data_IF_048736119883
#
_entry.id   IF_048736119883
#
_cell.length_a   1.000
_cell.length_b   1.000
_cell.length_c   1.000
_cell.angle_alpha   90.00
_cell.angle_beta   90.00
_cell.angle_gamma   90.00
#
_symmetry.space_group_name_H-M   'P 1'
#
loop_
_entity.id
_entity.type
_entity.pdbx_description
1 polymer ?
#
# COMPACT_ATOMS: atom_id res chain seq x y z
N UNK A 1 -23.56 17.78 -22.35
CA UNK A 1 -22.58 18.30 -21.29
C UNK A 1 -22.53 17.44 -20.05
N UNK A 2 -21.28 17.03 -20.41
CA UNK A 2 -20.46 15.98 -18.80
C UNK A 2 -20.35 16.54 -18.06
N UNK A 3 -20.60 15.68 -16.56
CA UNK A 3 -20.80 16.46 -15.75
C UNK A 3 -18.72 16.66 -15.58
N UNK A 4 -18.50 17.74 -15.07
CA UNK A 4 -17.05 18.08 -14.81
C UNK A 4 -17.01 17.82 -13.25
N UNK A 5 -17.59 16.49 -12.41
CA UNK A 5 -17.46 16.30 -10.84
C UNK A 5 -16.36 15.16 -10.91
N UNK A 6 -15.66 15.43 -9.72
CA UNK A 6 -14.94 14.82 -9.27
C UNK A 6 -15.24 13.64 -8.84
N UNK A 7 -15.38 12.28 -8.88
CA UNK A 7 -15.75 11.30 -8.00
C UNK A 7 -16.02 10.82 -6.78
N UNK A 8 -16.16 12.21 -6.08
CA UNK A 8 -16.23 12.03 -4.64
C UNK A 8 -17.70 12.78 -4.40
N UNK A 9 -18.12 11.72 -3.09
CA UNK A 9 -19.60 12.02 -3.26
C UNK A 9 -20.09 13.57 -2.22
N UNK A 10 -21.34 13.95 -2.38
CA UNK A 10 -21.70 15.32 -2.63
C UNK A 10 -21.27 15.87 -1.46
N UNK A 11 -20.84 14.71 -0.16
CA UNK A 11 -20.85 15.78 1.03
C UNK A 11 -19.21 16.63 0.50
N UNK A 12 -19.32 17.39 -0.33
CA UNK A 12 -18.05 18.34 -0.01
C UNK A 12 -17.64 19.25 0.78
N UNK A 13 -18.19 19.09 2.36
CA UNK A 13 -17.82 19.74 2.88
C UNK A 13 -17.00 19.29 3.36
N UNK A 14 -16.47 18.42 3.49
CA UNK A 14 -15.18 17.54 4.03
C UNK A 14 -13.78 17.97 3.03
N UNK A 15 -14.00 17.49 1.67
CA UNK A 15 -12.75 18.06 0.72
C UNK A 15 -12.75 19.46 0.18
N UNK A 16 -11.53 19.66 0.13
CA UNK A 16 -11.29 20.91 -0.52
C UNK A 16 -10.01 20.54 -1.55
N UNK A 17 -10.06 21.31 -2.84
CA UNK A 17 -9.25 21.38 -4.22
C UNK A 17 -7.94 22.06 -3.88
N UNK A 18 -6.82 21.32 -3.86
CA UNK A 18 -5.60 22.02 -3.77
C UNK A 18 -5.26 22.97 -5.09
N UNK A 19 -5.25 24.14 -4.92
CA UNK A 19 -5.33 24.81 -6.40
C UNK A 19 -6.16 24.79 -7.58
N UNK A 20 -5.57 24.88 -8.97
CA UNK A 20 -6.54 24.22 -9.81
C UNK A 20 -5.73 23.05 -10.57
N UNK A 21 -5.06 22.40 -9.93
CA UNK A 21 -4.57 21.20 -9.28
C UNK A 21 -5.73 19.94 -9.03
N UNK A 22 -5.98 18.92 -9.94
CA UNK A 22 -6.71 18.03 -10.08
C UNK A 22 -6.54 16.69 -8.38
N UNK A 23 -6.15 17.40 -7.37
CA UNK A 23 -5.15 16.84 -6.17
C UNK A 23 -6.61 17.51 -5.37
N UNK A 24 -7.03 16.73 -4.19
CA UNK A 24 -8.18 17.14 -3.18
C UNK A 24 -7.64 16.50 -1.84
N UNK A 25 -7.79 17.43 -0.99
CA UNK A 25 -7.52 16.90 0.15
C UNK A 25 -9.00 16.65 1.21
N UNK A 26 -8.74 15.71 2.47
CA UNK A 26 -9.80 15.86 3.61
C UNK A 26 -9.93 17.43 4.36
N UNK A 27 -10.71 18.43 4.66
CA UNK A 27 -11.06 19.20 5.56
C UNK A 27 -10.66 19.11 6.95
N UNK A 28 -11.38 17.92 7.34
CA UNK A 28 -11.26 17.20 8.31
C UNK A 28 -10.48 15.74 8.40
N UNK A 29 -9.66 15.28 7.85
CA UNK A 29 -8.65 14.09 8.44
C UNK A 29 -8.59 14.02 9.69
N UNK A 30 -8.98 13.45 10.68
CA UNK A 30 -8.88 13.26 11.91
C UNK A 30 -7.86 13.59 11.92
N UNK A 31 -7.48 14.52 13.58
CA UNK A 31 -6.27 15.05 13.72
C UNK A 31 -5.35 14.05 13.61
N UNK A 32 -4.15 14.22 12.78
CA UNK A 32 -2.95 13.30 12.61
C UNK A 32 -3.04 13.15 14.54
N UNK A 33 -2.93 11.58 14.55
CA UNK A 33 -2.16 10.84 15.94
C UNK A 33 -1.01 11.79 16.16
N UNK A 34 -0.53 12.07 16.67
CA UNK A 34 0.60 12.98 16.77
C UNK A 34 1.66 11.67 16.38
N UNK A 35 2.55 12.06 15.56
CA UNK A 35 3.28 10.39 15.65
C UNK A 35 4.25 9.84 16.49
N UNK A 36 4.32 11.09 17.46
CA UNK A 36 5.62 10.80 18.65
C UNK A 36 4.45 9.46 19.51
N UNK A 37 3.26 9.72 19.65
CA UNK A 37 2.15 8.77 20.15
C UNK A 37 2.03 7.30 19.59
N UNK A 38 2.11 7.65 18.22
CA UNK A 38 2.02 6.21 17.36
C UNK A 38 3.47 5.69 18.12
N UNK A 39 4.62 6.12 17.69
CA UNK A 39 6.03 5.53 17.90
C UNK A 39 6.24 5.35 19.35
N UNK A 40 5.63 5.70 20.53
CA UNK A 40 6.04 5.63 21.41
C UNK A 40 4.83 4.10 21.86
N UNK A 41 3.64 3.74 21.33
CA UNK A 41 2.61 3.43 21.39
C UNK A 41 2.91 2.14 21.52
N UNK A 42 3.74 1.64 20.05
CA UNK A 42 4.12 0.50 19.31
C UNK A 42 5.80 -0.10 19.72
N UNK A 43 6.62 0.75 20.42
CA UNK A 43 7.96 0.95 21.02
C UNK A 43 7.99 0.64 22.68
N UNK A 44 6.43 0.49 23.03
CA UNK A 44 6.21 -0.01 24.10
C UNK A 44 5.24 -1.09 24.77
N UNK A 45 5.08 -1.90 23.37
CA UNK A 45 4.30 -2.94 23.26
C UNK A 45 5.89 -4.47 23.30
N UNK A 46 5.11 -5.55 23.75
CA UNK A 46 6.16 -6.71 23.80
C UNK A 46 5.33 -7.27 22.58
N UNK A 47 5.77 -8.02 21.63
CA UNK A 47 7.54 -7.50 21.15
C UNK A 47 7.04 -6.26 20.86
N UNK A 48 8.22 -5.09 20.19
CA UNK A 48 8.26 -4.07 20.13
C UNK A 48 7.97 -3.98 18.79
N UNK A 49 7.57 -3.25 17.82
CA UNK A 49 7.12 -2.88 16.58
C UNK A 49 7.33 -1.59 16.01
N UNK A 50 7.35 -1.05 14.91
CA UNK A 50 7.33 0.04 14.38
C UNK A 50 5.80 -0.03 13.17
N UNK A 51 5.03 0.89 12.94
CA UNK A 51 4.36 1.38 12.18
C UNK A 51 4.97 1.55 10.56
N UNK A 52 4.68 0.59 9.34
CA UNK A 52 5.21 0.89 8.16
C UNK A 52 5.50 1.60 7.34
N UNK A 53 3.97 2.71 7.63
CA UNK A 53 4.05 3.85 7.07
C UNK A 53 5.11 4.85 7.46
N UNK A 54 5.98 4.35 8.23
CA UNK A 54 7.05 5.56 8.74
C UNK A 54 8.28 4.85 7.92
N UNK A 55 8.61 3.97 7.13
CA UNK A 55 9.39 3.59 6.15
C UNK A 55 9.58 4.79 4.69
N UNK A 56 8.14 5.30 4.56
CA UNK A 56 7.96 6.10 3.48
C UNK A 56 8.55 7.40 3.52
N UNK A 57 9.33 7.82 4.43
CA UNK A 57 10.12 9.47 4.22
C UNK A 57 10.92 9.53 2.84
N UNK A 58 11.38 10.63 2.45
CA UNK A 58 11.90 11.07 1.02
C UNK A 58 12.72 10.03 0.50
N UNK A 59 13.40 9.49 1.62
CA UNK A 59 15.03 8.69 1.49
C UNK A 59 14.55 7.18 1.03
N UNK A 60 13.86 7.14 1.85
CA UNK A 60 12.94 5.52 2.00
C UNK A 60 12.32 5.43 0.86
N UNK A 61 11.33 6.11 0.16
CA UNK A 61 10.71 5.89 -0.84
C UNK A 61 11.86 5.82 -2.17
N UNK A 62 12.63 6.54 -1.67
CA UNK A 62 14.19 6.37 -3.09
C UNK A 62 14.73 4.80 -2.78
N UNK A 63 15.05 4.43 -1.65
CA UNK A 63 15.36 3.21 -1.37
C UNK A 63 14.60 1.79 -1.85
N UNK A 64 13.17 2.28 -1.59
CA UNK A 64 12.09 1.40 -2.54
C UNK A 64 11.80 1.57 -3.95
N UNK A 65 11.97 2.35 -4.20
CA UNK A 65 12.11 2.37 -5.89
C UNK A 65 13.40 1.58 -6.93
N UNK A 66 14.70 1.99 -5.57
CA UNK A 66 15.56 1.06 -6.25
C UNK A 66 15.73 -0.29 -5.73
N UNK A 67 15.03 -0.97 -4.76
CA UNK A 67 14.58 -2.34 -4.47
C UNK A 67 13.89 -3.14 -5.53
N UNK A 68 12.87 -1.96 -6.01
CA UNK A 68 11.86 -2.50 -7.07
C UNK A 68 12.44 -3.26 -8.15
N UNK A 69 14.21 -2.43 -8.48
CA UNK A 69 14.68 -2.72 -9.61
C UNK A 69 15.29 -3.93 -9.59
N UNK A 70 15.76 -4.32 -7.88
CA UNK A 70 16.25 -5.58 -8.04
C UNK A 70 16.15 -6.74 -8.51
N UNK A 71 17.12 -7.70 -9.13
CA UNK A 71 16.74 -8.89 -9.78
C UNK A 71 15.98 -9.76 -8.96
N UNK A 72 16.35 -9.82 -7.50
CA UNK A 72 16.15 -10.38 -6.51
C UNK A 72 14.59 -10.34 -6.16
N UNK A 73 14.20 -9.04 -6.24
CA UNK A 73 13.12 -8.62 -5.91
C UNK A 73 11.92 -8.53 -6.83
N UNK A 74 11.24 -10.06 -6.93
CA UNK A 74 10.50 -10.43 -8.17
C UNK A 74 9.27 -9.52 -8.33
N UNK A 75 8.56 -9.09 -7.19
CA UNK A 75 7.49 -8.77 -6.66
C UNK A 75 6.64 -7.67 -8.11
N UNK A 76 7.70 -6.52 -7.88
CA UNK A 76 7.12 -6.16 -8.64
C UNK A 76 7.03 -6.35 -10.31
N UNK A 77 7.98 -6.59 -10.85
CA UNK A 77 7.71 -7.48 -12.23
C UNK A 77 6.70 -8.00 -12.65
N UNK A 78 6.68 -9.32 -11.84
CA UNK A 78 5.71 -10.04 -12.25
C UNK A 78 4.46 -9.70 -12.41
N UNK A 79 4.05 -8.81 -11.37
CA UNK A 79 2.67 -8.15 -10.88
C UNK A 79 2.47 -7.20 -12.26
N UNK A 80 3.52 -6.28 -12.71
CA UNK A 80 3.40 -5.65 -13.96
C UNK A 80 3.45 -6.72 -15.47
N UNK A 81 4.42 -7.83 -15.20
CA UNK A 81 3.67 -8.37 -16.27
C UNK A 81 2.40 -9.38 -16.57
N UNK A 82 1.61 -9.59 -15.47
CA UNK A 82 0.49 -10.01 -15.53
C UNK A 82 -0.64 -9.01 -15.86
N UNK A 83 -0.45 -7.42 -15.27
CA UNK A 83 -1.19 -6.20 -15.84
C UNK A 83 -1.07 -6.46 -17.13
N UNK A 84 0.41 -6.39 -17.82
CA UNK A 84 0.46 -5.83 -18.94
C UNK A 84 -0.68 -6.95 -20.01
N UNK A 85 -0.26 -8.91 -19.63
CA UNK A 85 -1.07 -9.33 -20.40
C UNK A 85 -2.51 -9.26 -20.04
N UNK A 86 -2.82 -9.44 -19.17
CA UNK A 86 -4.01 -8.86 -18.95
C UNK A 86 -5.68 -8.26 -18.08
N UNK A 87 -5.18 -6.50 -18.39
CA UNK A 87 -5.43 -6.04 -18.67
C UNK A 87 -6.83 -5.66 -19.12
N UNK A 88 -7.00 -6.13 -20.49
CA UNK A 88 -7.98 -6.45 -21.32
C UNK A 88 -9.11 -6.78 -20.59
N UNK A 89 -8.50 -8.24 -20.46
CA UNK A 89 -9.68 -9.17 -19.79
C UNK A 89 -10.42 -8.64 -17.90
N UNK A 90 -9.54 -8.11 -17.61
CA UNK A 90 -9.89 -7.20 -16.06
C UNK A 90 -11.03 -6.23 -16.87
N UNK A 91 -10.73 -5.46 -17.44
CA UNK A 91 -11.46 -4.25 -17.80
C UNK A 91 -12.76 -5.17 -17.88
N UNK A 92 -12.62 -6.02 -19.34
CA UNK A 92 -14.08 -6.41 -19.54
C UNK A 92 -14.77 -7.33 -18.63
N UNK A 93 -14.00 -7.93 -17.81
CA UNK A 93 -15.18 -8.41 -16.52
C UNK A 93 -15.11 -7.34 -15.53
N UNK A 94 -14.68 -6.08 -15.48
CA UNK A 94 -15.08 -5.23 -14.87
C UNK A 94 -15.37 -3.82 -15.39
N UNK A 95 -16.33 -3.77 -16.17
CA UNK A 95 -16.55 -2.75 -16.95
C UNK A 95 -17.52 -1.43 -16.15
N UNK A 96 -16.80 -0.65 -15.09
CA UNK A 96 -16.14 0.20 -14.44
C UNK A 96 -16.17 1.76 -15.18
N UNK A 97 -16.50 2.91 -14.83
CA UNK A 97 -16.08 4.37 -14.90
C UNK A 97 -15.37 4.30 -14.62
N UNK A 98 -15.12 4.31 -13.31
CA UNK A 98 -14.02 4.74 -12.36
C UNK A 98 -12.89 3.83 -12.19
N UNK A 99 -11.64 3.98 -12.07
CA UNK A 99 -10.67 3.27 -11.33
C UNK A 99 -10.10 4.31 -9.98
N UNK A 100 -9.92 2.98 -9.03
CA UNK A 100 -9.26 3.92 -7.79
C UNK A 100 -8.64 2.98 -7.28
N UNK A 101 -7.11 3.73 -7.21
CA UNK A 101 -6.03 3.15 -6.72
C UNK A 101 -5.40 3.07 -5.18
N UNK A 102 -5.75 2.45 -4.46
CA UNK A 102 -5.13 2.66 -2.85
C UNK A 102 -3.65 2.29 -2.74
N UNK A 103 -2.80 3.85 -2.80
CA UNK A 103 -1.22 3.47 -2.55
C UNK A 103 -0.91 3.20 -3.40
N UNK A 104 -1.30 4.39 -4.56
CA UNK A 104 -0.79 4.93 -6.20
C UNK A 104 0.90 4.99 -6.39
N UNK A 105 1.24 5.44 -5.40
CA UNK A 105 2.78 6.23 -5.76
C UNK A 105 2.80 6.97 -6.95
N UNK A 106 3.64 6.19 -8.31
CA UNK A 106 3.88 6.46 -9.24
C UNK A 106 2.81 5.99 -10.31
N UNK A 107 1.75 5.39 -10.17
CA UNK A 107 0.71 4.52 -10.44
C UNK A 107 0.98 4.23 -12.13
N UNK A 108 2.45 3.61 -12.08
CA UNK A 108 2.73 3.10 -13.51
C UNK A 108 2.28 1.77 -13.71
N UNK A 109 2.03 1.07 -13.10
CA UNK A 109 1.11 -0.37 -12.71
C UNK A 109 -0.16 -0.33 -13.30
N UNK A 110 -0.36 0.54 -12.87
CA UNK A 110 -2.21 0.89 -13.21
C UNK A 110 -2.39 1.54 -14.82
N UNK A 111 -1.60 2.26 -15.39
CA UNK A 111 -1.06 2.43 -16.73
C UNK A 111 -2.02 1.69 -17.41
N UNK A 112 -1.85 0.31 -17.35
CA UNK A 112 -2.00 -1.13 -18.27
C UNK A 112 -3.68 -1.23 -18.35
N UNK A 113 -4.23 -0.92 -17.18
CA UNK A 113 -5.40 -0.80 -16.43
C UNK A 113 -6.62 0.57 -16.97
N UNK A 114 -5.93 1.30 -17.30
CA UNK A 114 -6.13 2.80 -17.77
C UNK A 114 -5.85 2.90 -19.32
N UNK A 115 -5.07 2.41 -19.81
CA UNK A 115 -5.42 1.85 -21.04
C UNK A 115 -6.06 0.93 -22.02
N UNK A 116 -6.07 0.10 -21.46
CA UNK A 116 -7.80 -0.89 -21.69
C UNK A 116 -8.71 -0.41 -20.95
N UNK A 117 -8.89 0.73 -20.29
CA UNK A 117 -10.10 1.25 -20.04
C UNK A 117 -10.28 2.30 -21.35
N UNK A 118 -9.44 3.48 -21.70
CA UNK A 118 -9.97 3.61 -22.85
C UNK A 118 -9.82 3.06 -24.40
N UNK A 119 -9.73 2.08 -24.75
CA UNK A 119 -9.87 0.97 -25.29
C UNK A 119 -11.05 0.49 -25.74
N UNK A 120 -12.05 0.65 -24.23
CA UNK A 120 -12.93 0.00 -24.33
C UNK A 120 -14.33 0.84 -24.41
N UNK A 121 -14.03 2.13 -23.39
CA UNK A 121 -14.50 2.88 -23.07
C UNK A 121 -14.34 4.61 -23.94
N UNK A 122 -13.39 4.83 -24.14
CA UNK A 122 -12.57 5.79 -24.91
C UNK A 122 -12.80 7.40 -23.86
N UNK A 123 -13.15 6.72 -22.91
CA UNK A 123 -12.71 7.40 -21.79
C UNK A 123 -12.77 7.27 -20.49
N UNK A 124 -12.26 7.57 -19.00
CA UNK A 124 -12.41 7.01 -17.88
C UNK A 124 -11.92 8.15 -16.73
N UNK A 125 -12.63 7.63 -15.32
CA UNK A 125 -11.46 8.49 -14.32
C UNK A 125 -10.70 8.03 -13.71
N UNK A 126 -9.69 8.34 -13.24
CA UNK A 126 -8.81 7.98 -12.17
C UNK A 126 -8.12 8.81 -11.19
N UNK A 127 -8.94 8.10 -9.96
CA UNK A 127 -9.14 8.29 -8.61
C UNK A 127 -8.24 7.83 -7.91
N UNK A 128 -6.63 8.14 -7.87
CA UNK A 128 -5.69 7.48 -6.75
C UNK A 128 -5.71 8.43 -5.88
N UNK A 129 -5.73 7.25 -4.32
CA UNK A 129 -5.53 7.88 -2.85
C UNK A 129 -4.29 7.12 -2.41
N UNK A 130 -3.36 8.32 -1.90
CA UNK A 130 -2.13 8.01 -1.03
C UNK A 130 -1.61 9.43 -0.30
N UNK A 131 -1.09 8.93 0.69
CA UNK A 131 -0.59 9.28 1.57
C UNK A 131 0.75 10.57 1.14
N UNK A 132 0.85 10.18 -0.06
CA UNK A 132 1.83 11.27 -0.56
C UNK A 132 1.58 11.87 -1.42
N UNK A 133 1.74 13.14 -1.16
CA UNK A 133 1.52 14.12 -2.09
C UNK A 133 2.33 14.87 -2.95
N UNK A 134 3.42 14.32 -2.34
CA UNK A 134 5.29 13.79 -4.28
C UNK A 134 4.39 13.11 -4.99
N UNK A 135 3.87 11.87 -4.75
CA UNK A 135 3.65 10.82 -5.11
C UNK A 135 2.58 10.93 -6.05
N UNK A 136 1.26 11.90 -5.27
CA UNK A 136 0.20 12.22 -6.53
C UNK A 136 0.44 13.00 -7.37
N UNK A 137 1.38 14.02 -7.20
CA UNK A 137 1.48 14.65 -8.39
C UNK A 137 2.59 14.17 -8.97
N UNK A 138 3.16 13.30 -8.82
CA UNK A 138 3.76 12.93 -10.04
C UNK A 138 2.80 11.54 -10.74
N UNK A 139 2.37 11.30 -10.36
CA UNK A 139 1.22 9.84 -10.67
C UNK A 139 -0.17 11.01 -12.06
N UNK A 140 -0.10 12.35 -11.27
CA UNK A 140 -1.05 13.65 -12.13
C UNK A 140 -0.24 13.59 -13.02
N UNK A 141 1.12 14.00 -13.35
CA UNK A 141 1.91 14.67 -14.25
C UNK A 141 2.48 13.50 -15.33
N UNK A 142 2.27 11.79 -14.85
CA UNK A 142 2.55 10.86 -15.87
C UNK A 142 1.06 10.87 -16.38
N UNK A 143 -0.29 11.09 -15.93
CA UNK A 143 -1.35 10.51 -16.84
C UNK A 143 -1.66 12.14 -17.45
N UNK A 144 -1.18 13.17 -17.29
CA UNK A 144 -1.92 14.13 -18.19
C UNK A 144 -0.98 14.28 -19.46
N UNK A 145 0.13 13.42 -19.41
CA UNK A 145 1.27 13.30 -20.63
C UNK A 145 0.88 11.78 -21.23
N UNK A 146 0.60 10.85 -20.24
CA UNK A 146 0.19 9.30 -21.20
C UNK A 146 -1.22 9.41 -22.05
N UNK A 147 -1.75 9.52 -20.93
CA UNK A 147 -3.26 9.22 -20.81
C UNK A 147 -4.15 10.46 -21.05
N UNK A 148 -4.58 11.30 -21.72
CA UNK A 148 -4.90 12.68 -21.45
C UNK A 148 -6.55 12.63 -21.83
N UNK A 149 -7.22 11.29 -22.19
CA UNK A 149 -8.67 10.68 -21.91
C UNK A 149 -9.31 10.80 -20.43
N UNK A 150 -7.64 10.36 -19.92
CA UNK A 150 -8.47 9.82 -18.46
C UNK A 150 -8.32 11.36 -17.56
N UNK A 151 -9.51 11.35 -17.51
CA UNK A 151 -9.75 12.23 -15.82
C UNK A 151 -8.96 12.20 -14.67
N UNK A 152 -7.81 13.33 -14.02
CA UNK A 152 -7.70 12.71 -12.55
C UNK A 152 -8.03 12.98 -11.71
N UNK A 153 -7.99 12.47 -10.78
CA UNK A 153 -9.06 13.30 -9.59
C UNK A 153 -7.88 12.30 -8.29
N UNK A 154 -6.49 13.04 -8.04
CA UNK A 154 -6.43 12.03 -6.64
C UNK A 154 -6.65 12.93 -5.66
N UNK A 155 -6.79 12.02 -4.15
CA UNK A 155 -6.80 12.18 -2.97
C UNK A 155 -5.90 11.94 -2.29
N UNK A 156 -5.32 13.54 -1.56
CA UNK A 156 -4.65 12.59 -0.33
C UNK A 156 -4.83 12.72 0.73
N UNK A 157 -4.95 11.35 1.25
CA UNK A 157 -5.48 10.97 2.28
C UNK A 157 -4.75 9.32 2.65
N UNK A 158 -5.36 8.59 3.80
CA UNK A 158 -5.35 7.36 4.60
C UNK A 158 -6.07 6.77 3.59
N UNK A 159 -5.98 5.51 3.76
CA UNK A 159 -7.29 4.48 2.92
C UNK A 159 -8.19 4.78 3.09
N UNK A 160 -8.25 4.58 4.49
CA UNK A 160 -10.08 4.26 4.96
C UNK A 160 -10.94 5.27 4.92
N UNK A 161 -9.82 6.75 5.03
CA UNK A 161 -10.58 7.87 4.58
C UNK A 161 -10.59 8.15 3.70
N UNK A 162 -10.18 8.19 2.15
CA UNK A 162 -10.25 8.12 1.18
C UNK A 162 -11.57 7.20 0.36
N UNK A 163 -11.65 5.94 0.55
CA UNK A 163 -12.58 5.25 -0.07
C UNK A 163 -13.79 5.61 0.41
N UNK A 164 -13.92 5.73 1.26
CA UNK A 164 -14.80 6.50 2.20
C UNK A 164 -16.12 7.82 1.51
N UNK A 165 -14.93 8.32 0.88
CA UNK A 165 -15.31 9.45 0.18
C UNK A 165 -15.56 9.15 -1.31
N UNK A 166 -15.39 7.85 -2.26
CA UNK A 166 -15.62 7.86 -3.44
C UNK A 166 -17.56 7.90 -3.22
N UNK A 167 -17.46 8.61 -4.72
CA UNK A 167 -19.13 8.70 -4.66
C UNK A 167 -20.00 6.88 -5.49
N UNK A 168 -20.61 6.57 -4.45
CA UNK A 168 -20.90 5.45 -4.68
C UNK A 168 -22.06 4.71 -5.87
N UNK A 169 -22.32 6.29 -6.76
CA UNK A 169 -23.80 6.22 -7.92
C UNK A 169 -22.41 5.58 -8.92
N UNK A 170 -20.90 5.88 -9.01
CA UNK A 170 -20.11 5.66 -9.54
C UNK A 170 -20.17 4.08 -9.75
N UNK A 171 -19.99 3.48 -10.83
CA UNK A 171 -19.18 2.07 -11.00
C UNK A 171 -17.63 1.75 -11.31
N UNK A 172 -17.35 1.40 -9.90
CA UNK A 172 -15.61 1.67 -9.37
C UNK A 172 -14.81 0.50 -9.47
N UNK A 173 -14.11 -0.01 -9.84
CA UNK A 173 -12.99 -0.76 -9.67
C UNK A 173 -11.62 -0.30 -8.41
N UNK A 174 -11.74 -0.68 -7.44
CA UNK A 174 -10.91 -0.69 -6.55
C UNK A 174 -9.42 -1.51 -6.70
N UNK A 175 -8.31 -0.60 -7.26
CA UNK A 175 -7.36 -1.46 -7.01
C UNK A 175 -6.11 -1.35 -6.27
N UNK A 176 -5.77 -2.50 -5.55
CA UNK A 176 -4.80 -2.72 -4.32
C UNK A 176 -3.87 -3.40 -4.20
N UNK A 177 -2.47 -3.18 -5.18
CA UNK A 177 -1.28 -3.66 -5.61
C UNK A 177 -0.39 -3.72 -4.77
N UNK A 178 1.05 -4.53 -5.41
CA UNK A 178 2.32 -4.41 -5.09
C UNK A 178 2.26 -5.45 -3.65
N UNK A 179 1.25 -5.99 -3.87
CA UNK A 179 1.53 -7.22 -2.60
C UNK A 179 1.29 -6.57 -0.98
N UNK A 180 0.96 -4.83 -0.98
CA UNK A 180 1.22 -3.89 0.12
C UNK A 180 -0.17 -4.23 1.38
N UNK A 181 -1.10 -5.05 0.70
CA UNK A 181 -2.04 -6.64 2.12
C UNK A 181 -1.17 -7.33 2.58
N UNK A 182 -0.21 -7.53 1.93
CA UNK A 182 0.60 -8.68 2.98
C UNK A 182 1.68 -8.20 4.39
N UNK A 183 1.48 -6.12 4.30
CA UNK A 183 2.27 -5.55 5.62
C UNK A 183 0.73 -5.79 6.46
N UNK A 184 -0.22 -6.29 6.33
CA UNK A 184 -1.64 -5.92 7.49
C UNK A 184 -1.40 -7.11 8.08
N UNK A 185 -1.36 -6.75 9.77
CA UNK A 185 -1.60 -7.94 10.58
C UNK A 185 -2.92 -8.29 10.52
N UNK A 186 -3.77 -9.08 11.01
CA UNK A 186 -5.37 -9.43 11.32
C UNK A 186 -6.11 -9.00 11.42
N UNK A 187 -5.58 -7.52 12.47
CA UNK A 187 -6.40 -6.50 13.04
C UNK A 187 -6.89 -5.76 12.04
N UNK A 188 -5.51 -5.41 11.06
CA UNK A 188 -6.12 -4.45 9.97
C UNK A 188 -6.40 -4.58 8.80
N UNK A 189 -6.30 -6.30 8.72
CA UNK A 189 -7.34 -7.07 7.30
C UNK A 189 -8.67 -6.43 7.66
N UNK A 190 -9.01 -7.26 8.38
CA UNK A 190 -10.40 -7.19 9.01
C UNK A 190 -10.89 -5.78 9.46
N UNK A 191 -9.92 -4.63 9.55
CA UNK A 191 -10.69 -2.99 9.61
C UNK A 191 -11.19 -3.12 8.08
N UNK A 192 -9.83 -2.60 7.05
CA UNK A 192 -9.65 -2.51 6.23
C UNK A 192 -10.67 -3.18 4.97
N UNK A 193 -10.84 -4.73 5.24
CA UNK A 193 -12.01 -5.02 4.18
C UNK A 193 -13.21 -4.81 5.00
N UNK A 194 -13.52 -4.52 6.08
CA UNK A 194 -14.77 -4.32 6.31
C UNK A 194 -15.48 -2.64 6.33
N UNK A 195 -14.37 -1.73 5.90
CA UNK A 195 -14.26 -0.73 5.92
C UNK A 195 -14.51 -0.24 4.15
N UNK A 196 -13.97 -1.23 3.45
CA UNK A 196 -14.01 -0.92 2.11
C UNK A 196 -15.44 -1.62 1.53
N UNK A 197 -15.65 -2.99 2.46
CA UNK A 197 -16.97 -3.42 1.51
C UNK A 197 -17.92 -2.52 2.06
N UNK A 198 -18.15 -1.41 3.18
CA UNK A 198 -18.83 -0.55 3.27
C UNK A 198 -18.91 0.20 2.57
N UNK A 199 -17.56 1.17 1.98
CA UNK A 199 -17.84 2.01 0.72
C UNK A 199 -18.16 1.57 -0.61
N UNK A 200 -18.26 0.09 -1.09
CA UNK A 200 -18.35 -0.38 -2.52
C UNK A 200 -19.87 -0.45 -2.00
N UNK A 201 -20.54 -0.01 -3.44
CA UNK A 201 -21.32 0.02 -4.23
C UNK A 201 -22.02 -1.81 -4.79
N UNK A 202 -23.07 -2.00 -5.31
CA UNK A 202 -23.33 -3.60 -5.72
C UNK A 202 -22.57 -3.50 -7.04
N UNK A 203 -22.28 -2.37 -7.53
CA UNK A 203 -21.44 -2.81 -9.08
C UNK A 203 -19.72 -2.09 -8.76
N UNK A 204 -19.55 -2.45 -8.34
CA UNK A 204 -18.12 -2.14 -8.04
C UNK A 204 -17.21 -3.59 -7.75
N UNK A 205 -16.11 -2.99 -7.91
CA UNK A 205 -15.09 -4.11 -7.70
C UNK A 205 -13.90 -4.15 -7.12
N UNK A 206 -13.48 -5.01 -6.56
CA UNK A 206 -12.19 -4.69 -6.04
C UNK A 206 -10.75 -5.56 -7.12
N UNK A 207 -9.72 -4.86 -7.35
CA UNK A 207 -8.67 -6.11 -8.03
C UNK A 207 -7.50 -5.72 -6.83
N UNK A 208 -7.10 -7.22 -5.93
CA UNK A 208 -5.54 -6.94 -5.39
C UNK A 208 -4.79 -7.51 -5.89
N UNK A 209 -3.57 -7.17 -5.65
CA UNK A 209 -2.07 -7.93 -6.27
C UNK A 209 -1.85 -8.36 -4.80
N UNK A 210 -1.33 -9.76 -5.14
CA UNK A 210 -0.79 -10.20 -3.48
C UNK A 210 0.49 -11.62 -3.79
N UNK A 211 1.16 -11.45 -3.41
CA UNK A 211 2.33 -12.29 -3.25
C UNK A 211 2.61 -13.74 -3.26
N UNK A 212 2.30 -14.89 -3.31
CA UNK A 212 2.00 -16.00 -3.05
C UNK A 212 3.55 -16.84 -2.10
N UNK A 213 2.39 -17.96 -1.35
CA UNK A 213 3.39 -19.02 -0.94
C UNK A 213 4.15 -19.70 -1.79
N UNK A 214 5.45 -19.74 -1.99
CA UNK A 214 6.22 -20.48 -2.65
C UNK A 214 7.59 -20.78 -1.86
N UNK A 215 8.40 -21.33 -2.56
CA UNK A 215 10.12 -22.04 -2.30
C UNK A 215 10.33 -20.49 -1.44
N UNK A 216 11.12 -20.80 -0.24
CA UNK A 216 11.76 -20.36 1.02
C UNK A 216 12.10 -19.52 1.00
N UNK A 217 13.62 -19.90 0.19
CA UNK A 217 14.91 -19.63 -0.81
C UNK A 217 14.67 -18.13 -1.47
N UNK A 218 13.37 -18.25 -2.53
CA UNK A 218 12.78 -17.34 -3.36
C UNK A 218 12.48 -16.05 -2.40
N UNK A 219 11.44 -16.56 -1.67
CA UNK A 219 10.94 -15.27 -0.69
C UNK A 219 12.33 -14.68 -0.13
N UNK A 220 12.92 -15.52 1.00
CA UNK A 220 13.93 -15.01 1.77
C UNK A 220 14.99 -14.13 1.25
N UNK A 221 15.63 -14.01 -0.33
CA UNK A 221 16.17 -13.49 -1.43
C UNK A 221 15.54 -12.80 -1.64
N UNK A 222 14.62 -12.08 -2.12
CA UNK A 222 13.47 -11.18 -2.46
C UNK A 222 14.06 -10.07 -1.22
N UNK A 223 13.66 -9.89 0.02
CA UNK A 223 14.37 -9.71 1.15
C UNK A 223 15.50 -9.27 1.96
N UNK A 224 16.67 -10.11 1.46
CA UNK A 224 17.86 -10.26 1.51
C UNK A 224 19.02 -9.71 0.66
N UNK A 225 18.78 -9.02 -0.49
CA UNK A 225 19.62 -8.24 -1.49
C UNK A 225 20.81 -8.42 -1.13
N UNK A 226 21.66 -8.45 -2.14
CA UNK A 226 22.97 -8.50 -2.11
C UNK A 226 23.36 -7.80 -1.97
N UNK A 227 23.22 -6.63 -2.39
CA UNK A 227 23.30 -5.17 -2.27
C UNK A 227 23.17 -4.48 -0.86
N UNK A 228 22.20 -5.07 -0.23
CA UNK A 228 22.12 -4.29 1.02
C UNK A 228 20.92 -3.36 0.91
N UNK A 229 20.36 -2.62 0.28
CA UNK A 229 19.34 -1.93 -0.21
C UNK A 229 18.07 -2.49 0.64
N UNK A 230 17.37 -3.58 0.74
CA UNK A 230 16.62 -3.86 1.78
C UNK A 230 17.38 -3.32 3.42
N UNK A 231 18.12 -3.44 3.45
CA UNK A 231 18.62 -3.39 4.63
C UNK A 231 18.62 -1.96 5.13
N UNK A 232 19.03 -1.16 3.89
CA UNK A 232 19.40 -0.02 4.29
C UNK A 232 18.13 0.70 4.47
N UNK A 233 17.06 0.36 3.32
CA UNK A 233 15.82 0.90 3.57
C UNK A 233 15.00 0.50 5.11
N UNK A 234 14.59 -0.66 5.59
CA UNK A 234 14.72 -1.09 7.05
C UNK A 234 15.31 -0.05 7.79
N UNK A 235 16.57 -0.01 7.91
CA UNK A 235 17.48 0.63 8.88
C UNK A 235 17.20 2.06 9.35
N UNK A 236 16.99 2.52 7.78
CA UNK A 236 16.33 4.18 7.94
C UNK A 236 15.34 4.40 8.25
N UNK A 237 14.04 3.66 9.13
CA UNK A 237 13.08 4.21 10.24
C UNK A 237 13.58 4.83 10.79
N UNK A 238 14.84 4.27 11.47
CA UNK A 238 15.19 4.58 12.67
C UNK A 238 15.79 6.35 12.72
N UNK A 239 16.49 6.64 11.41
CA UNK A 239 16.72 7.56 11.26
C UNK A 239 15.55 8.72 11.18
N UNK A 240 14.57 8.30 10.44
CA UNK A 240 13.35 9.72 10.41
C UNK A 240 12.71 9.43 11.52
N UNK A 241 12.67 8.24 12.66
CA UNK A 241 12.22 8.51 13.96
C UNK A 241 12.77 9.42 14.72
N UNK A 242 14.22 9.31 15.26
CA UNK A 242 14.98 10.30 15.30
C UNK A 242 14.57 11.98 14.90
N UNK A 243 14.77 12.04 13.98
CA UNK A 243 13.84 13.29 13.60
C UNK A 243 12.93 13.89 13.59
N UNK A 244 11.48 13.21 14.12
CA UNK A 244 10.60 12.99 14.01
C UNK A 244 10.18 13.11 15.53
N UNK A 245 10.65 12.72 16.30
CA UNK A 245 10.31 12.53 17.90
C UNK A 245 11.32 12.68 18.82
N UNK A 246 12.30 13.24 18.23
CA UNK A 246 13.80 13.96 18.79
C UNK A 246 14.45 12.79 19.65
N UNK A 247 14.15 11.36 19.48
CA UNK A 247 15.09 10.42 19.63
C UNK A 247 16.51 9.95 19.27
N UNK A 248 17.02 9.30 20.26
CA UNK A 248 18.29 9.17 19.73
C UNK A 248 19.15 7.52 19.56
N UNK A 249 18.21 6.87 18.75
CA UNK A 249 18.30 5.93 17.83
C UNK A 249 19.77 5.72 17.26
N UNK A 250 20.87 4.79 17.82
CA UNK A 250 22.82 4.92 16.88
C UNK A 250 22.43 3.66 15.88
N UNK A 251 22.27 4.12 14.62
CA UNK A 251 21.90 3.15 13.38
C UNK A 251 23.53 2.47 13.65
N UNK A 252 24.65 2.70 13.79
CA UNK A 252 26.02 2.27 13.77
C UNK A 252 25.66 0.98 14.73
N UNK A 253 24.75 1.23 15.88
CA UNK A 253 24.45 0.18 16.96
C UNK A 253 23.45 -0.94 16.16
N UNK A 254 23.07 -1.21 15.10
CA UNK A 254 21.90 -1.98 14.97
C UNK A 254 22.65 -2.80 12.88
N UNK A 255 22.24 -3.65 12.83
CA UNK A 255 21.92 -4.80 11.82
C UNK A 255 20.22 -4.89 11.66
N UNK A 256 20.22 -5.19 10.11
CA UNK A 256 18.86 -5.89 9.86
C UNK A 256 18.94 -7.53 9.76
N UNK A 257 17.80 -7.99 9.79
CA UNK A 257 17.48 -9.60 10.15
C UNK A 257 15.84 -9.72 9.41
N UNK A 258 15.81 -10.38 8.11
CA UNK A 258 14.73 -11.04 7.90
C UNK A 258 14.40 -12.31 7.92
N UNK A 259 13.64 -12.92 7.84
CA UNK A 259 13.23 -14.91 7.95
C UNK A 259 12.22 -15.01 7.45
N UNK A 260 11.91 -15.83 6.76
CA UNK A 260 9.97 -16.15 6.47
C UNK A 260 9.46 -17.09 7.98
N UNK A 261 8.63 -16.67 8.57
CA UNK A 261 7.69 -17.18 9.55
C UNK A 261 6.78 -18.31 8.76
N UNK A 262 7.00 -19.68 9.18
CA UNK A 262 6.19 -20.34 8.39
C UNK A 262 5.15 -20.61 9.36
N UNK A 263 4.72 -20.27 10.13
CA UNK A 263 3.47 -20.20 10.99
C UNK A 263 2.61 -19.22 10.42
N UNK A 264 2.98 -18.04 10.52
CA UNK A 264 2.09 -17.06 9.92
C UNK A 264 2.30 -16.62 8.58
N UNK A 265 3.37 -17.72 7.77
CA UNK A 265 3.48 -17.28 6.35
C UNK A 265 3.70 -15.98 5.77
N UNK A 266 4.92 -15.40 6.68
CA UNK A 266 4.65 -13.84 5.75
C UNK A 266 6.42 -14.09 6.39
N UNK A 267 7.19 -12.97 5.64
CA UNK A 267 8.94 -12.74 5.71
C UNK A 267 8.57 -11.40 7.22
N UNK A 268 9.27 -11.62 8.40
CA UNK A 268 9.30 -10.80 8.97
C UNK A 268 10.81 -9.80 8.93
N UNK A 269 10.36 -8.58 8.97
CA UNK A 269 11.43 -7.50 9.04
C UNK A 269 12.11 -6.77 9.99
N UNK A 270 13.37 -7.57 10.95
CA UNK A 270 13.79 -6.99 12.05
C UNK A 270 15.14 -5.63 12.14
N UNK A 271 15.30 -4.97 12.84
CA UNK A 271 16.25 -4.05 13.27
C UNK A 271 16.73 -5.13 14.64
N UNK A 272 17.81 -5.33 14.53
CA UNK A 272 18.79 -6.10 15.93
C UNK A 272 19.71 -4.97 16.33
N UNK A 273 19.64 -4.74 17.95
CA UNK A 273 20.73 -4.52 18.82
C UNK A 273 22.04 -5.25 18.44
N UNK A 274 23.23 -4.66 17.97
CA UNK A 274 24.32 -4.78 18.55
C UNK A 274 25.25 -4.54 19.62
N UNK A 275 24.75 -3.56 20.10
CA UNK A 275 25.19 -3.12 21.65
C UNK A 275 24.14 -2.77 22.34
N UNK A 276 24.32 -2.72 23.54
CA UNK A 276 23.44 -1.94 24.60
C UNK A 276 23.13 -0.45 24.50
N UNK A 277 22.14 0.14 24.40
CA UNK A 277 21.99 1.80 23.98
C UNK A 277 20.70 2.14 24.78
N UNK A 278 20.71 3.27 25.55
CA UNK A 278 19.60 3.82 26.03
C UNK A 278 18.88 4.22 24.92
N UNK A 279 17.34 4.43 24.72
CA UNK A 279 16.66 5.09 24.15
C UNK A 279 15.79 5.97 24.44
N UNK A 280 16.05 7.52 24.67
CA UNK A 280 15.46 8.53 24.56
C UNK A 280 14.53 8.96 24.02
N UNK A 281 13.70 9.91 24.34
CA UNK A 281 12.27 10.36 24.16
C UNK A 281 12.19 11.64 25.05
N UNK A 282 13.03 12.97 24.87
CA UNK A 282 12.82 13.67 25.59
C UNK A 282 11.58 14.68 25.74
N UNK A 283 10.60 14.71 24.74
CA UNK A 283 9.43 15.17 24.43
C UNK A 283 8.53 14.54 25.34
N UNK A 284 8.67 13.28 25.67
CA UNK A 284 7.94 12.67 26.63
C UNK A 284 8.74 12.58 27.87
N UNK A 285 9.47 12.57 28.25
CA UNK A 285 10.77 12.76 29.91
C UNK A 285 10.75 11.04 29.60
N UNK A 286 10.90 10.52 29.00
CA UNK A 286 10.65 8.74 29.39
C UNK A 286 12.50 7.92 28.14
N UNK A 287 12.67 7.18 28.73
CA UNK A 287 13.48 6.26 27.96
C UNK A 287 13.42 4.37 28.24
N UNK A 288 14.06 3.93 27.35
CA UNK A 288 14.36 2.52 27.11
C UNK A 288 15.80 2.28 26.94
N UNK A 289 15.97 1.08 27.44
CA UNK A 289 17.16 -0.06 27.26
C UNK A 289 16.78 -0.59 25.89
N UNK A 290 17.48 -0.61 25.08
CA UNK A 290 17.31 -1.77 24.18
C UNK A 290 18.78 -2.63 24.16
N UNK A 291 18.84 -3.56 24.59
CA UNK A 291 19.50 -4.91 24.90
C UNK A 291 20.69 -5.46 24.10
N UNK A 292 21.87 -5.80 23.97
CA UNK A 292 22.42 -6.58 22.69
C UNK A 292 21.48 -7.67 22.30
N UNK A 293 21.45 -8.26 21.14
CA UNK A 293 20.84 -8.88 20.84
C UNK A 293 18.89 -9.38 20.48
N UNK A 294 18.55 -7.61 20.97
CA UNK A 294 17.06 -7.40 21.35
C UNK A 294 17.12 -7.13 19.87
N UNK A 295 15.19 -7.01 19.51
CA UNK A 295 14.51 -6.58 18.67
C UNK A 295 13.61 -5.93 18.02
N UNK A 296 12.82 -5.03 17.51
CA UNK A 296 12.29 -4.30 17.08
C UNK A 296 11.77 -5.40 15.70
N UNK A 297 10.59 -5.21 15.80
CA UNK A 297 10.20 -5.65 14.36
C UNK A 297 9.31 -4.14 13.60
N UNK A 298 10.20 -4.52 11.86
CA UNK A 298 9.81 -3.04 11.31
C UNK A 298 8.99 -3.03 10.36
N UNK A 299 8.76 -4.20 9.38
CA UNK A 299 7.74 -4.92 8.61
C UNK A 299 7.44 -6.16 8.60
N UNK A 300 6.01 -6.56 7.65
CA UNK A 300 5.86 -7.45 7.57
C UNK A 300 6.06 -7.99 6.33
N UNK A 301 5.78 -9.05 5.68
CA UNK A 301 4.92 -9.05 4.13
C UNK A 301 4.46 -11.14 3.97
N UNK A 302 3.45 -10.79 4.35
CA UNK A 302 2.77 -11.75 4.25
C UNK A 302 2.16 -12.31 3.00
N UNK A 303 2.44 -13.69 2.76
CA UNK A 303 2.43 -14.80 1.59
C UNK A 303 1.14 -15.18 1.40
N UNK A 304 0.78 -15.13 0.60
CA UNK A 304 -1.13 -15.59 0.56
C UNK A 304 -1.54 -16.82 -0.64
N UNK A 305 -1.98 -17.75 0.40
CA UNK A 305 -2.67 -18.87 -0.75
C UNK A 305 -3.49 -18.01 -1.50
N UNK A 306 -4.15 -18.29 -2.51
CA UNK A 306 -5.35 -17.52 -3.40
C UNK A 306 -6.50 -17.82 -3.14
N UNK A 307 -6.75 -19.38 -3.17
CA UNK A 307 -8.16 -19.79 -2.82
C UNK A 307 -8.49 -19.67 -1.54
N UNK A 308 -7.78 -19.74 -0.05
CA UNK A 308 -8.24 -19.25 1.41
C UNK A 308 -8.59 -17.77 1.55
N UNK A 309 -7.48 -16.32 0.29
CA UNK A 309 -8.15 -15.82 0.20
C UNK A 309 -9.09 -15.41 -0.08
N UNK A 310 -9.64 -15.99 -1.04
CA UNK A 310 -11.14 -15.67 -1.91
C UNK A 310 -12.38 -16.44 -0.74
N UNK A 311 -11.76 -17.60 -0.15
CA UNK A 311 -13.00 -17.56 0.77
C UNK A 311 -12.79 -16.69 2.19
N UNK A 312 -11.99 -16.05 2.43
CA UNK A 312 -11.51 -15.20 3.51
C UNK A 312 -12.61 -13.99 2.91
N UNK A 313 -12.46 -13.40 1.90
CA UNK A 313 -13.20 -12.22 1.30
C UNK A 313 -14.32 -12.15 0.84
N UNK A 314 -15.19 -13.73 0.81
CA UNK A 314 -16.36 -13.77 0.98
C UNK A 314 -17.12 -13.24 2.16
N UNK A 315 -16.66 -13.07 3.50
CA UNK A 315 -17.07 -12.41 4.92
C UNK A 315 -17.18 -11.25 4.23
N UNK A 316 -16.71 -10.47 3.75
CA UNK A 316 -16.97 -8.98 3.36
C UNK A 316 -17.43 -9.06 2.69
N UNK A 317 -18.40 -9.90 2.35
CA UNK A 317 -19.14 -10.17 0.74
C UNK A 317 -18.50 -9.38 -0.75
N UNK A 318 -17.42 -9.72 -0.75
CA UNK A 318 -16.50 -9.99 -1.79
C UNK A 318 -16.36 -11.04 -3.10
N UNK A 319 -17.18 -11.33 -3.55
CA UNK A 319 -17.04 -12.15 -4.40
C UNK A 319 -16.03 -12.65 -5.35
N UNK A 320 -15.53 -13.56 -5.31
CA UNK A 320 -14.64 -13.71 -6.83
C UNK A 320 -15.08 -13.93 -8.22
N UNK A 321 -14.28 -13.12 -9.12
CA UNK A 321 -14.49 -13.26 -10.36
C UNK A 321 -13.73 -13.89 -11.16
N UNK A 322 -12.07 -13.40 -11.51
CA UNK A 322 -11.44 -13.96 -12.15
C UNK A 322 -10.06 -14.11 -11.37
N UNK A 323 -9.41 -14.92 -11.40
CA UNK A 323 -8.05 -14.96 -11.30
C UNK A 323 -6.69 -15.15 -12.38
N UNK A 324 -5.51 -14.15 -11.86
CA UNK A 324 -4.49 -14.13 -13.25
C UNK A 324 -3.41 -14.39 -12.15
N UNK A 325 -2.09 -14.97 -12.78
CA UNK A 325 -1.21 -15.29 -12.46
C UNK A 325 -0.19 -15.70 -13.55
N UNK A 326 1.46 -15.46 -13.24
CA UNK A 326 2.42 -15.55 -13.64
C UNK A 326 2.59 -16.90 -14.03
N UNK A 327 3.08 -17.53 -14.93
CA UNK A 327 3.95 -18.76 -15.30
C UNK A 327 4.34 -20.02 -14.11
N UNK A 328 4.98 -18.53 -13.13
CA UNK A 328 5.49 -19.93 -11.95
C UNK A 328 4.76 -19.59 -10.94
N UNK A 329 3.40 -19.13 -11.10
CA UNK A 329 2.32 -19.07 -9.97
C UNK A 329 3.02 -17.59 -8.75
N UNK A 330 3.82 -17.14 -9.14
CA UNK A 330 5.33 -16.48 -8.08
C UNK A 330 3.96 -15.48 -7.49
N UNK A 331 3.01 -15.26 -8.36
CA UNK A 331 1.91 -13.88 -7.80
C UNK A 331 0.76 -14.09 -7.98
N UNK A 332 -0.28 -13.20 -7.74
CA UNK A 332 -1.53 -13.21 -8.19
C UNK A 332 -2.53 -11.99 -8.39
N UNK A 333 -3.57 -11.72 -9.39
CA UNK A 333 -4.25 -11.00 -9.53
C UNK A 333 -5.34 -11.54 -9.19
N UNK A 334 -6.11 -10.91 -8.03
CA UNK A 334 -7.40 -11.33 -7.81
C UNK A 334 -8.69 -10.54 -8.24
N UNK A 335 -9.74 -10.37 -8.80
CA UNK A 335 -10.76 -9.76 -9.08
C UNK A 335 -12.16 -10.42 -8.45
N UNK A 336 -12.61 -9.35 -7.73
CA UNK A 336 -13.56 -10.09 -7.07
C UNK A 336 -14.95 -8.88 -7.28
N UNK A 337 -15.95 -9.02 -6.80
CA UNK A 337 -17.07 -7.90 -6.98
C UNK A 337 -17.94 -8.04 -6.12
N UNK A 338 -18.14 -6.84 -5.65
CA UNK A 338 -19.29 -6.76 -4.11
C UNK A 338 -20.77 -7.33 -4.62
N UNK A 339 -21.33 -8.06 -3.68
CA UNK A 339 -22.27 -8.87 -4.06
C UNK A 339 -23.39 -7.71 -3.52
N UNK A 340 -24.32 -7.89 -4.19
CA UNK A 340 -25.58 -7.03 -4.23
C UNK A 340 -26.27 -7.31 -2.15
N UNK A 341 -26.98 -6.76 -1.55
CA UNK A 341 -27.10 -6.78 -0.30
C UNK A 341 -28.33 -7.55 -0.40
#
# INVERSE_FOLDING_TARGET
MQRDEAPFSADHQKLWRMDESSIWCLKNGRREENPAISVMRTLWDQPRWLEAHYLYDDRGSELFEKICQLPEYYLTRTEESILERTAADIIAAAPVECIVELGAGSAKKTTHLLAAQIEQRKNGIFAPIDVSLPGLILSREFNRRHLPQIRFHGLHARYEEGFASIDKNLSTLFVFLGSTLGNFNAASFVRFFSQLSDAMGPNDFLLLGVDRIKDIQVLERAYADSRGLTAEFILNVFAHINRLVESNFDLAKMRYHSWYNREWQQIEMYALSTAAQEIRFPSFGTSFWWEKNDRILVEISRKFDPERLQQQLRFFTLNPVRHFTDPNEWFSLLLFKKAAD
#
